data_IF_703088216406
#
_entry.id   IF_703088216406
#
_cell.length_a   1.000
_cell.length_b   1.000
_cell.length_c   1.000
_cell.angle_alpha   90.00
_cell.angle_beta   90.00
_cell.angle_gamma   90.00
#
_symmetry.space_group_name_H-M   'P 1'
#
loop_
_entity.id
_entity.type
_entity.pdbx_description
1 polymer ?
#
# COMPACT_ATOMS: atom_id res chain seq x y z
N UNK A 1 19.14 2.09 -23.69
CA UNK A 1 19.35 2.54 -22.72
C UNK A 1 18.60 1.47 -21.57
N UNK A 2 17.80 1.21 -21.69
CA UNK A 2 17.24 -0.30 -20.61
C UNK A 2 18.07 -0.89 -19.57
N UNK A 3 19.57 -1.10 -20.69
CA UNK A 3 20.17 -2.27 -19.81
C UNK A 3 21.04 -1.38 -18.62
N UNK A 4 21.44 -0.03 -19.12
CA UNK A 4 22.46 0.94 -18.08
C UNK A 4 21.38 0.86 -16.86
N UNK A 5 20.10 1.10 -17.22
CA UNK A 5 19.15 1.80 -15.99
C UNK A 5 19.26 0.65 -15.13
N UNK A 6 18.79 -0.71 -15.72
CA UNK A 6 19.41 -2.20 -14.91
C UNK A 6 20.29 -2.07 -13.85
N UNK A 7 21.24 -2.14 -14.06
CA UNK A 7 22.49 -2.04 -13.73
C UNK A 7 23.01 -1.36 -12.74
N UNK A 8 22.57 0.07 -13.09
CA UNK A 8 22.07 1.28 -12.15
C UNK A 8 21.18 0.49 -10.51
N UNK A 9 19.93 0.51 -10.97
CA UNK A 9 19.09 -0.61 -10.05
C UNK A 9 19.56 -1.23 -9.21
N UNK A 10 20.38 -2.34 -10.29
CA UNK A 10 20.61 -3.91 -9.25
C UNK A 10 19.79 -5.04 -9.59
N UNK A 11 18.27 -4.60 -9.36
CA UNK A 11 17.72 -5.65 -9.94
C UNK A 11 16.95 -5.76 -11.43
N UNK A 12 15.37 -6.67 -11.30
CA UNK A 12 14.84 -6.40 -12.82
C UNK A 12 13.65 -5.96 -11.74
N UNK A 13 12.15 -5.96 -12.81
CA UNK A 13 11.09 -5.76 -11.99
C UNK A 13 10.42 -4.69 -10.88
N UNK A 14 11.23 -3.39 -11.40
CA UNK A 14 11.20 -2.65 -10.84
C UNK A 14 9.76 -2.10 -11.56
N UNK A 15 8.59 -0.93 -10.68
CA UNK A 15 7.52 -0.67 -11.31
C UNK A 15 8.11 0.18 -12.50
N UNK A 16 7.44 0.30 -13.56
CA UNK A 16 7.41 1.36 -14.96
C UNK A 16 6.51 2.41 -14.73
N UNK A 17 6.59 3.45 -14.50
CA UNK A 17 6.14 4.71 -14.23
C UNK A 17 5.64 5.82 -15.79
N UNK A 18 6.11 5.10 -16.76
CA UNK A 18 6.21 5.63 -17.82
C UNK A 18 4.88 4.56 -18.53
N UNK A 19 4.72 3.46 -18.19
CA UNK A 19 3.55 2.95 -18.95
C UNK A 19 2.49 2.61 -17.80
N UNK A 20 0.88 3.45 -18.04
CA UNK A 20 0.45 3.38 -16.99
C UNK A 20 -1.11 2.54 -17.12
N UNK A 21 -1.80 1.65 -16.25
CA UNK A 21 -3.54 0.99 -17.15
C UNK A 21 -4.00 1.61 -15.66
N UNK A 22 -5.21 2.11 -15.88
CA UNK A 22 -6.50 2.70 -15.45
C UNK A 22 -7.41 1.95 -15.02
N UNK A 23 -8.17 1.76 -13.27
CA UNK A 23 -9.36 1.35 -13.18
C UNK A 23 -9.85 1.95 -12.26
N UNK A 24 -11.29 1.84 -12.69
CA UNK A 24 -12.35 2.86 -12.24
C UNK A 24 -12.89 2.28 -11.38
N UNK A 25 -13.63 1.97 -9.81
CA UNK A 25 -14.16 1.75 -9.05
C UNK A 25 -15.39 2.88 -8.59
N UNK A 26 -16.53 2.77 -8.52
CA UNK A 26 -17.81 2.92 -7.84
C UNK A 26 -18.25 3.05 -6.38
N UNK A 27 -17.76 4.08 -5.79
CA UNK A 27 -17.57 3.39 -4.05
C UNK A 27 -19.14 4.47 -3.64
N UNK A 28 -20.51 4.09 -3.42
CA UNK A 28 -21.27 4.48 -2.93
C UNK A 28 -21.40 5.89 -4.04
N UNK A 29 -21.46 7.04 -3.32
CA UNK A 29 -21.52 8.26 -3.77
C UNK A 29 -20.02 8.67 -4.50
N UNK A 30 -19.15 8.02 -4.49
CA UNK A 30 -17.53 8.18 -4.87
C UNK A 30 -17.56 8.02 -6.32
N UNK A 31 -16.26 8.31 -6.85
CA UNK A 31 -15.69 7.64 -8.16
C UNK A 31 -13.71 7.37 -7.82
N UNK A 32 -13.55 6.26 -7.73
CA UNK A 32 -11.73 6.02 -7.46
C UNK A 32 -11.46 6.15 -8.58
N UNK A 33 -10.60 6.54 -9.21
CA UNK A 33 -9.65 6.51 -10.46
C UNK A 33 -8.08 5.98 -10.08
N UNK A 34 -7.93 5.04 -10.31
CA UNK A 34 -6.29 4.28 -9.62
C UNK A 34 -5.39 3.80 -10.84
N UNK A 35 -4.51 4.40 -10.98
CA UNK A 35 -3.14 4.42 -12.01
C UNK A 35 -1.98 3.43 -11.63
N UNK A 36 -2.32 1.98 -12.12
CA UNK A 36 -0.69 1.48 -11.98
C UNK A 36 0.08 0.92 -13.17
N UNK A 37 1.46 0.75 -13.27
CA UNK A 37 2.34 0.25 -13.81
C UNK A 37 1.83 -1.02 -14.61
N UNK A 38 1.97 -1.17 -16.35
CA UNK A 38 1.96 -2.07 -16.69
C UNK A 38 2.50 -3.36 -16.49
N UNK A 39 3.81 -3.20 -16.33
CA UNK A 39 4.34 -4.94 -16.17
C UNK A 39 4.29 -5.19 -14.91
N UNK A 40 2.70 -5.85 -14.23
CA UNK A 40 2.04 -6.61 -13.45
C UNK A 40 2.64 -8.08 -14.15
N UNK A 41 3.09 -8.51 -12.44
CA UNK A 41 3.01 -10.24 -12.21
C UNK A 41 1.74 -10.94 -12.22
N UNK A 42 1.06 -9.98 -11.95
CA UNK A 42 -0.30 -10.23 -10.97
C UNK A 42 -1.48 -9.53 -11.01
N UNK A 43 -3.01 -9.61 -11.60
CA UNK A 43 -3.32 -8.99 -11.20
C UNK A 43 -5.07 -9.38 -10.69
N UNK A 44 -5.85 -8.78 -9.52
CA UNK A 44 -7.18 -9.24 -9.42
C UNK A 44 -8.13 -8.06 -9.63
N UNK A 45 -9.04 -8.36 -9.73
CA UNK A 45 -10.06 -7.41 -9.54
C UNK A 45 -11.79 -7.92 -9.34
N UNK A 46 -11.97 -7.67 -7.45
CA UNK A 46 -12.99 -8.31 -6.99
C UNK A 46 -14.22 -7.40 -7.47
N UNK A 47 -14.31 -6.00 -7.13
CA UNK A 47 -15.71 -5.45 -7.31
C UNK A 47 -15.49 -4.39 -8.42
N UNK A 48 -16.20 -3.77 -9.35
CA UNK A 48 -16.49 -2.37 -9.91
C UNK A 48 -17.22 -1.72 -9.48
N UNK A 49 -18.16 -1.87 -8.70
CA UNK A 49 -18.94 -0.88 -7.33
C UNK A 49 -19.20 -1.39 -6.12
N UNK A 50 -19.24 -0.54 -5.42
CA UNK A 50 -19.24 -0.85 -3.85
C UNK A 50 -20.57 -0.08 -3.40
N UNK A 51 -21.88 -0.60 -2.60
CA UNK A 51 -22.63 0.39 -1.72
C UNK A 51 -21.95 0.38 0.10
N UNK A 52 -22.16 1.39 0.60
CA UNK A 52 -22.04 1.72 2.25
C UNK A 52 -22.43 0.48 2.85
N UNK A 53 -24.05 0.38 2.58
CA UNK A 53 -25.01 -0.55 3.07
C UNK A 53 -24.67 -1.85 2.37
N UNK A 54 -24.22 -2.30 1.51
CA UNK A 54 -23.34 -3.60 1.62
C UNK A 54 -22.00 -4.02 2.04
N UNK A 55 -21.39 -3.36 3.49
CA UNK A 55 -19.83 -3.43 3.61
C UNK A 55 -20.21 -4.69 4.61
N UNK A 56 -21.36 -4.97 4.86
CA UNK A 56 -21.23 -6.16 6.37
C UNK A 56 -21.62 -7.41 5.47
N UNK A 57 -22.25 -7.73 4.38
CA UNK A 57 -22.30 -8.75 3.60
C UNK A 57 -20.96 -8.73 2.57
N UNK A 58 -20.31 -8.10 2.27
CA UNK A 58 -19.20 -7.97 1.05
C UNK A 58 -18.01 -8.25 2.21
N UNK A 59 -17.95 -7.70 3.38
CA UNK A 59 -16.23 -7.86 3.83
C UNK A 59 -15.75 -9.13 4.40
N UNK A 60 -14.34 -9.14 4.02
CA UNK A 60 -13.88 -10.28 4.63
C UNK A 60 -13.03 -9.56 5.74
N UNK A 61 -12.93 -10.19 7.25
CA UNK A 61 -12.70 -10.22 8.16
C UNK A 61 -10.87 -10.75 8.12
N UNK A 62 -10.19 -10.46 7.98
CA UNK A 62 -8.74 -11.39 8.44
C UNK A 62 -7.87 -10.44 9.15
N UNK A 63 -7.36 -11.22 10.45
CA UNK A 63 -6.94 -10.64 11.80
C UNK A 63 -7.36 -9.50 12.03
N UNK A 64 -6.95 -8.27 12.61
CA UNK A 64 -7.63 -7.05 13.03
C UNK A 64 -8.77 -6.62 12.21
N UNK A 65 -8.42 -6.41 11.12
CA UNK A 65 -8.88 -5.75 10.12
C UNK A 65 -10.29 -6.59 9.37
N UNK A 66 -11.35 -5.69 9.01
CA UNK A 66 -12.42 -6.00 8.16
C UNK A 66 -12.80 -4.96 6.84
N UNK A 67 -12.51 -5.48 6.19
CA UNK A 67 -12.19 -4.64 4.74
C UNK A 67 -13.24 -5.20 3.81
N UNK A 68 -13.63 -4.58 2.34
CA UNK A 68 -13.70 -4.89 1.24
C UNK A 68 -12.90 -4.86 0.02
N UNK A 69 -12.02 -5.84 -0.32
CA UNK A 69 -11.24 -5.49 -1.43
C UNK A 69 -11.60 -4.91 -3.02
N UNK A 70 -11.12 -4.34 -3.25
CA UNK A 70 -11.18 -3.23 -4.82
C UNK A 70 -11.05 -4.09 -5.95
N UNK A 71 -9.14 -4.08 -5.46
CA UNK A 71 -8.32 -4.09 -6.16
C UNK A 71 -7.16 -4.61 -5.41
N UNK A 72 -6.47 -5.42 -6.60
CA UNK A 72 -4.97 -6.11 -6.38
C UNK A 72 -4.04 -6.02 -7.58
N UNK A 73 -2.65 -5.63 -7.24
CA UNK A 73 -1.57 -5.87 -8.33
C UNK A 73 -0.41 -6.26 -7.41
N UNK A 74 0.10 -7.16 -8.22
CA UNK A 74 1.50 -7.72 -7.88
C UNK A 74 2.38 -7.28 -8.85
N UNK A 75 3.88 -6.89 -8.33
CA UNK A 75 5.11 -6.81 -8.94
C UNK A 75 6.17 -8.16 -8.61
N UNK A 76 7.17 -8.22 -9.31
CA UNK A 76 8.19 -9.24 -9.33
C UNK A 76 10.09 -9.16 -8.84
N UNK A 77 10.00 -8.85 -8.18
CA UNK A 77 11.72 -8.38 -8.34
C UNK A 77 12.69 -9.95 -8.55
N UNK A 78 13.69 -9.41 -9.38
CA UNK A 78 14.11 -10.42 -10.11
C UNK A 78 15.74 -9.92 -10.13
N UNK A 79 16.68 -10.90 -9.79
CA UNK A 79 18.02 -10.80 -10.03
C UNK A 79 18.28 -10.32 -11.71
N UNK A 80 19.36 -9.30 -11.72
CA UNK A 80 19.84 -9.32 -13.33
C UNK A 80 20.09 -10.29 -13.83
N UNK A 81 21.47 -11.32 -13.47
CA UNK A 81 21.84 -12.21 -13.99
C UNK A 81 20.82 -13.51 -13.80
N UNK A 82 20.29 -14.25 -14.10
CA UNK A 82 20.23 -15.56 -13.90
C UNK A 82 21.13 -16.86 -13.58
N UNK A 83 21.45 -17.31 -12.61
CA UNK A 83 22.65 -18.38 -11.89
C UNK A 83 21.51 -19.75 -12.90
N UNK A 84 22.19 -20.50 -14.11
CA UNK A 84 21.64 -21.51 -13.97
C UNK A 84 21.90 -22.92 -13.43
N UNK A 85 22.47 -22.57 -12.00
CA UNK A 85 22.97 -23.19 -11.44
C UNK A 85 21.90 -23.42 -10.12
N UNK A 86 21.44 -22.21 -10.14
CA UNK A 86 20.54 -22.07 -9.40
C UNK A 86 19.49 -21.30 -9.21
N UNK A 87 18.35 -21.94 -10.07
CA UNK A 87 17.31 -21.49 -10.72
C UNK A 87 16.23 -20.39 -10.15
N UNK A 88 16.89 -19.91 -8.84
CA UNK A 88 15.98 -18.71 -7.74
C UNK A 88 16.38 -17.24 -8.20
N UNK A 89 15.61 -17.17 -9.30
CA UNK A 89 15.23 -15.43 -9.70
C UNK A 89 14.64 -14.77 -9.07
N UNK A 90 13.93 -14.79 -8.55
CA UNK A 90 13.36 -14.17 -7.53
C UNK A 90 13.95 -13.41 -6.31
N UNK A 91 13.74 -12.53 -6.12
CA UNK A 91 14.47 -11.25 -5.19
C UNK A 91 13.10 -11.34 -3.97
N UNK A 92 12.03 -11.16 -4.05
CA UNK A 92 10.83 -10.57 -3.76
C UNK A 92 9.67 -10.10 -4.41
N UNK A 93 8.94 -9.30 -4.12
CA UNK A 93 7.39 -8.90 -4.41
C UNK A 93 7.00 -7.63 -4.19
N UNK A 94 6.34 -7.20 -4.86
CA UNK A 94 5.58 -6.08 -4.53
C UNK A 94 3.84 -6.05 -4.97
N UNK A 95 3.39 -5.85 -3.46
CA UNK A 95 1.65 -6.03 -3.94
C UNK A 95 1.61 -4.71 -3.50
N UNK A 96 0.57 -4.24 -4.66
CA UNK A 96 -0.40 -3.09 -4.09
C UNK A 96 -2.06 -3.40 -3.65
N UNK A 97 -2.56 -3.31 -2.98
CA UNK A 97 -4.02 -3.41 -2.27
C UNK A 97 -4.76 -2.33 -2.50
N UNK A 98 -5.90 -2.07 -2.86
CA UNK A 98 -7.11 -0.85 -3.11
C UNK A 98 -8.12 -1.79 -2.11
N UNK A 99 -8.63 -1.01 -0.85
CA UNK A 99 -9.63 -1.85 -0.02
C UNK A 99 -10.44 -0.82 0.60
N UNK A 100 -11.94 -0.72 0.55
CA UNK A 100 -12.54 0.11 1.70
C UNK A 100 -13.07 -0.41 3.00
N UNK A 101 -12.29 0.18 3.72
CA UNK A 101 -12.77 -0.33 5.49
C UNK A 101 -13.60 0.60 6.20
N UNK A 102 -13.82 0.46 6.97
CA UNK A 102 -15.02 0.97 7.90
C UNK A 102 -14.47 0.74 9.45
N UNK A 103 -14.73 1.98 10.11
CA UNK A 103 -14.17 2.18 11.63
C UNK A 103 -15.86 2.12 12.37
N UNK A 104 -16.00 1.72 13.41
CA UNK A 104 -16.77 1.00 14.19
C UNK A 104 -17.47 2.40 14.82
N UNK A 105 -16.84 3.54 14.59
CA UNK A 105 -17.26 5.07 14.78
C UNK A 105 -17.56 5.92 13.73
N UNK A 106 -18.17 7.01 13.73
CA UNK A 106 -17.85 7.82 13.09
C UNK A 106 -16.68 8.99 12.74
N UNK A 107 -15.85 8.73 11.87
CA UNK A 107 -14.49 9.82 11.88
C UNK A 107 -14.74 10.65 10.94
N UNK A 108 -14.03 11.97 11.12
CA UNK A 108 -14.25 13.24 10.21
C UNK A 108 -13.14 13.85 9.62
N UNK A 109 -12.08 13.25 11.10
CA UNK A 109 -10.89 13.95 11.19
C UNK A 109 -9.51 12.81 10.62
N UNK A 110 -8.46 13.44 10.75
CA UNK A 110 -7.31 12.15 10.29
C UNK A 110 -6.88 12.11 11.20
N UNK A 111 -6.97 12.72 12.51
CA UNK A 111 -6.52 12.54 13.64
C UNK A 111 -7.46 11.04 14.93
N UNK A 112 -8.57 11.36 14.00
CA UNK A 112 -9.60 10.41 14.76
C UNK A 112 -9.36 9.16 14.21
N UNK A 113 -9.16 9.02 12.72
CA UNK A 113 -8.24 8.07 12.12
C UNK A 113 -7.74 7.88 12.26
N UNK A 114 -6.32 7.96 12.71
CA UNK A 114 -5.07 7.67 13.46
C UNK A 114 -5.13 7.44 14.67
N UNK A 115 -5.70 7.64 15.58
CA UNK A 115 -6.05 6.65 17.21
C UNK A 115 -6.83 5.53 16.90
N UNK A 116 -8.32 5.58 16.14
CA UNK A 116 -8.63 4.04 15.66
C UNK A 116 -7.59 3.64 15.57
N UNK A 117 -6.73 3.73 14.10
CA UNK A 117 -6.32 2.98 13.58
C UNK A 117 -4.88 2.41 14.99
N UNK A 118 -4.45 3.25 15.62
CA UNK A 118 -3.25 2.80 16.25
C UNK A 118 -4.01 1.97 17.50
N UNK A 119 -4.68 2.26 17.80
CA UNK A 119 -5.69 1.76 19.00
C UNK A 119 -6.29 0.06 18.40
N UNK A 120 -7.09 -0.08 16.91
CA UNK A 120 -7.49 -1.14 16.31
C UNK A 120 -6.66 -1.92 16.25
N UNK A 121 -4.99 -2.24 15.37
CA UNK A 121 -3.61 -2.68 15.60
C UNK A 121 -2.90 -2.52 17.07
N UNK A 122 -3.10 -2.12 17.94
CA UNK A 122 -2.23 -2.08 19.35
C UNK A 122 -3.17 -3.05 19.95
N UNK A 123 -4.43 -3.10 20.56
CA UNK A 123 -5.71 -3.80 21.23
C UNK A 123 -5.31 -5.02 20.50
N UNK A 124 -5.25 -5.17 19.45
CA UNK A 124 -5.20 -6.76 18.88
C UNK A 124 -4.52 -7.34 19.14
N UNK A 125 -2.51 -7.15 18.95
CA UNK A 125 -1.05 -7.51 18.79
C UNK A 125 -1.02 -7.64 19.83
N UNK A 126 -1.41 -6.56 20.98
CA UNK A 126 -0.44 -6.63 22.23
C UNK A 126 -1.45 -6.63 23.57
N UNK A 127 -2.54 -7.32 23.02
CA UNK A 127 -3.73 -7.93 24.30
C UNK A 127 -2.92 -8.36 25.11
N UNK A 128 -3.22 -8.65 26.34
CA UNK A 128 -2.37 -9.09 27.56
C UNK A 128 -2.87 -10.57 27.65
N UNK A 129 -3.74 -11.02 26.82
CA UNK A 129 -4.34 -12.34 27.09
C UNK A 129 -4.34 -12.93 25.50
N UNK A 130 -3.21 -13.46 25.23
CA UNK A 130 -2.96 -14.40 23.69
C UNK A 130 -4.04 -15.36 23.52
N UNK A 131 -4.20 -15.29 22.14
CA UNK A 131 -5.38 -16.58 22.17
C UNK A 131 -4.21 -17.11 20.76
N UNK A 132 -4.46 -18.78 21.17
CA UNK A 132 -3.95 -19.75 20.38
C UNK A 132 -4.24 -19.89 18.80
N UNK A 133 -5.46 -19.78 18.35
CA UNK A 133 -6.36 -19.81 17.37
C UNK A 133 -6.01 -18.15 16.35
N UNK A 134 -5.87 -17.50 16.80
CA UNK A 134 -5.18 -16.36 16.25
C UNK A 134 -4.01 -15.48 16.43
N UNK A 135 -4.24 -14.54 15.87
CA UNK A 135 -2.71 -13.16 15.89
C UNK A 135 -2.75 -12.46 16.83
N UNK A 136 -4.17 -12.53 17.98
CA UNK A 136 -4.89 -11.47 19.32
C UNK A 136 -3.29 -12.49 20.10
N UNK A 137 -3.28 -11.46 20.73
CA UNK A 137 -2.00 -11.35 21.77
C UNK A 137 -0.73 -11.74 21.17
N UNK A 138 -0.46 -11.87 19.77
CA UNK A 138 1.31 -12.12 19.25
C UNK A 138 2.18 -11.95 19.78
N UNK A 139 2.22 -10.16 19.71
CA UNK A 139 3.38 -9.06 19.96
C UNK A 139 3.52 -9.80 21.63
N UNK A 140 2.89 -9.74 22.32
CA UNK A 140 2.97 -10.07 23.78
C UNK A 140 3.54 -11.15 24.27
N UNK A 141 2.41 -12.66 23.35
CA UNK A 141 3.05 -13.80 23.97
C UNK A 141 5.02 -14.24 23.45
N UNK A 142 5.31 -13.55 21.99
CA UNK A 142 6.54 -13.60 21.38
C UNK A 142 7.42 -12.78 22.10
N UNK A 143 7.29 -11.62 22.69
CA UNK A 143 7.95 -10.96 23.84
C UNK A 143 8.01 -11.22 25.05
N UNK A 144 7.20 -12.06 25.68
CA UNK A 144 7.55 -13.07 26.90
C UNK A 144 8.48 -14.31 26.97
N UNK A 145 7.98 -15.23 25.47
CA UNK A 145 8.98 -16.13 25.04
C UNK A 145 10.44 -15.70 25.00
N UNK A 146 10.71 -14.40 24.41
CA UNK A 146 12.12 -13.77 23.54
C UNK A 146 12.66 -13.28 24.94
N UNK A 147 12.13 -12.71 25.95
CA UNK A 147 12.76 -12.44 27.61
C UNK A 147 13.32 -13.40 27.98
N UNK A 148 12.25 -14.72 28.25
CA UNK A 148 12.67 -15.93 28.85
C UNK A 148 13.80 -16.18 28.49
N UNK A 149 14.06 -16.86 26.96
CA UNK A 149 15.29 -17.13 26.61
C UNK A 149 16.19 -16.10 26.16
N UNK A 150 16.25 -15.24 26.40
CA UNK A 150 17.46 -13.93 26.67
C UNK A 150 17.85 -14.29 27.70
N UNK A 151 17.32 -14.10 28.60
CA UNK A 151 17.46 -14.34 30.38
C UNK A 151 18.20 -15.69 30.40
N UNK A 152 17.78 -16.80 29.67
CA UNK A 152 18.38 -18.25 29.87
C UNK A 152 19.46 -18.05 29.35
N UNK A 153 20.25 -17.41 28.07
CA UNK A 153 21.32 -17.37 27.76
C UNK A 153 22.19 -16.29 28.15
N UNK A 154 21.91 -15.39 28.26
CA UNK A 154 22.96 -14.16 28.42
C UNK A 154 22.51 -13.66 29.98
N UNK A 155 21.39 -14.06 30.90
CA UNK A 155 21.63 -13.68 32.08
C UNK A 155 20.41 -12.55 32.11
N UNK A 156 19.99 -12.49 33.47
CA UNK A 156 18.80 -11.49 33.67
C UNK A 156 19.54 -9.97 33.01
N UNK A 157 20.65 -10.26 33.87
CA UNK A 157 21.37 -8.46 33.91
C UNK A 157 22.65 -8.82 34.12
N UNK A 158 23.16 -8.54 32.56
CA UNK A 158 24.81 -9.28 32.50
C UNK A 158 25.31 -7.64 32.51
N UNK A 159 26.20 -8.38 33.35
CA UNK A 159 27.47 -7.26 33.29
C UNK A 159 28.73 -6.84 32.60
N UNK A 160 28.28 -8.15 31.25
CA UNK A 160 29.70 -8.25 30.37
C UNK A 160 28.81 -7.58 28.78
N UNK A 161 29.46 -6.54 28.00
CA UNK A 161 28.88 -6.11 27.24
C UNK A 161 28.82 -6.67 26.04
N UNK A 162 29.63 -7.67 25.93
CA UNK A 162 29.02 -8.75 24.58
C UNK A 162 27.71 -9.56 25.04
N UNK A 163 27.78 -9.96 26.12
CA UNK A 163 26.37 -10.78 26.24
C UNK A 163 25.05 -9.22 26.20
N UNK A 164 25.60 -8.13 27.18
CA UNK A 164 24.33 -6.99 26.79
C UNK A 164 24.02 -6.96 25.25
N UNK A 165 24.95 -6.46 24.30
CA UNK A 165 25.08 -6.53 22.90
C UNK A 165 24.16 -7.70 22.15
N UNK A 166 24.67 -8.69 22.08
CA UNK A 166 23.85 -10.06 21.60
C UNK A 166 22.84 -10.09 22.53
N UNK A 167 22.32 -9.66 23.60
CA UNK A 167 20.58 -9.96 23.92
C UNK A 167 20.04 -8.98 23.46
N UNK A 168 20.12 -7.98 23.32
CA UNK A 168 19.53 -6.59 22.93
C UNK A 168 19.36 -7.02 21.45
N UNK A 169 20.17 -7.39 20.38
CA UNK A 169 20.00 -7.41 19.47
C UNK A 169 19.27 -8.72 18.84
N UNK A 170 19.26 -9.68 19.96
CA UNK A 170 17.85 -10.82 19.98
C UNK A 170 16.59 -10.22 20.61
N UNK A 171 16.29 -9.31 20.82
CA UNK A 171 15.30 -8.99 21.88
C UNK A 171 14.89 -8.06 20.34
N UNK A 172 15.29 -6.94 19.83
CA UNK A 172 14.96 -6.01 19.04
C UNK A 172 14.68 -7.07 18.03
N UNK A 173 15.61 -7.54 17.54
CA UNK A 173 14.90 -8.69 16.33
C UNK A 173 13.38 -9.51 16.54
N UNK A 174 13.34 -10.03 17.55
CA UNK A 174 12.17 -10.27 18.12
C UNK A 174 10.73 -9.74 18.32
N UNK A 175 11.39 -8.10 18.76
CA UNK A 175 10.17 -6.99 18.49
C UNK A 175 9.74 -7.01 17.28
N UNK A 176 10.26 -6.51 16.38
CA UNK A 176 10.00 -6.42 14.60
C UNK A 176 9.29 -7.54 14.49
N UNK A 177 9.71 -8.97 14.87
CA UNK A 177 9.33 -10.16 14.04
C UNK A 177 7.60 -10.00 14.60
N UNK A 178 7.74 -9.54 16.17
CA UNK A 178 6.12 -9.51 17.10
C UNK A 178 4.96 -8.24 16.50
N UNK A 179 5.10 -7.82 15.16
CA UNK A 179 4.26 -6.49 15.33
C UNK A 179 4.24 -5.77 16.12
N UNK A 180 5.30 -5.10 16.05
CA UNK A 180 5.36 -3.94 17.51
C UNK A 180 4.48 -2.63 17.44
N UNK A 181 4.14 -1.57 18.11
CA UNK A 181 3.25 -0.97 18.05
C UNK A 181 3.40 0.23 16.80
N UNK A 182 2.58 0.60 16.18
CA UNK A 182 2.49 1.26 14.85
C UNK A 182 2.70 2.82 15.28
N UNK A 183 2.56 3.99 14.49
CA UNK A 183 2.40 4.86 14.98
C UNK A 183 2.01 5.38 13.68
N UNK A 184 0.67 6.02 13.19
CA UNK A 184 -0.02 7.08 12.27
C UNK A 184 0.57 8.45 12.20
N UNK A 185 0.77 8.62 11.02
CA UNK A 185 1.18 10.23 10.35
C UNK A 185 0.46 10.88 9.22
N UNK A 186 0.26 11.92 9.41
CA UNK A 186 -0.82 12.90 8.59
C UNK A 186 0.34 13.45 7.70
N UNK A 187 -0.14 12.81 6.46
CA UNK A 187 0.93 13.35 5.16
C UNK A 187 -0.14 13.95 3.86
N UNK A 188 0.25 14.66 3.56
CA UNK A 188 -0.44 15.45 2.49
C UNK A 188 0.55 14.82 1.12
N UNK A 189 -0.06 14.13 -0.08
CA UNK A 189 -0.03 13.74 -0.91
C UNK A 189 -1.32 13.80 -2.41
N UNK A 190 -0.35 14.75 -3.31
CA UNK A 190 -1.16 15.72 -4.12
C UNK A 190 -2.33 15.99 -3.62
N UNK A 191 -3.86 15.94 -3.89
CA UNK A 191 -4.68 16.40 -3.30
C UNK A 191 -5.78 15.43 -2.03
N UNK A 192 -5.02 14.07 -1.78
CA UNK A 192 -4.79 13.55 -0.53
C UNK A 192 -4.68 14.28 0.94
N UNK A 193 -5.50 14.14 1.68
CA UNK A 193 -5.25 14.27 3.35
C UNK A 193 -5.10 12.40 3.66
N UNK A 194 -4.06 11.86 4.06
CA UNK A 194 -3.54 10.64 4.09
C UNK A 194 -3.22 10.77 5.72
N UNK A 195 -3.70 9.26 6.25
CA UNK A 195 -3.31 8.70 7.56
C UNK A 195 -2.35 7.37 6.73
N UNK A 196 -1.11 7.89 7.22
CA UNK A 196 -0.12 7.05 6.60
C UNK A 196 0.58 6.32 8.42
N UNK A 197 0.54 4.86 8.12
CA UNK A 197 1.71 4.01 9.18
C UNK A 197 2.42 3.28 8.54
N UNK A 198 3.53 2.30 8.53
CA UNK A 198 4.47 1.39 8.31
C UNK A 198 3.78 0.02 9.63
N UNK A 199 4.01 -1.23 8.72
CA UNK A 199 4.50 -2.02 9.59
C UNK A 199 5.51 -3.00 8.84
N UNK A 200 6.17 -3.46 10.03
CA UNK A 200 7.19 -4.27 9.45
C UNK A 200 8.37 -3.37 9.77
N UNK A 201 9.67 -4.32 8.79
CA UNK A 201 10.95 -3.80 8.80
C UNK A 201 11.49 -4.61 8.05
N UNK A 202 12.21 -3.92 6.80
CA UNK A 202 12.97 -5.04 5.47
C UNK A 202 14.54 -5.31 6.13
N UNK A 203 14.80 -4.62 6.88
CA UNK A 203 15.93 -5.32 7.45
C UNK A 203 16.10 -6.11 8.60
N UNK A 204 14.82 -6.54 9.10
CA UNK A 204 14.67 -7.38 9.83
C UNK A 204 13.82 -8.45 9.85
N UNK A 205 12.63 -8.18 8.86
CA UNK A 205 11.55 -9.38 8.99
C UNK A 205 12.08 -9.47 7.40
N UNK A 206 12.34 -8.69 6.80
CA UNK A 206 12.61 -8.64 4.72
C UNK A 206 11.15 -8.68 4.28
N UNK A 207 9.84 -8.16 5.28
CA UNK A 207 8.74 -7.61 4.91
C UNK A 207 8.46 -6.34 5.60
N UNK A 208 7.80 -5.71 4.79
CA UNK A 208 7.09 -3.78 4.94
C UNK A 208 6.31 -3.60 4.13
N UNK A 209 5.48 -3.30 5.12
CA UNK A 209 4.01 -2.63 4.59
C UNK A 209 3.57 -1.53 5.35
N UNK A 210 3.25 -0.29 3.75
CA UNK A 210 2.82 0.30 4.30
C UNK A 210 1.67 1.27 3.74
N UNK A 211 0.73 1.70 4.59
CA UNK A 211 -1.02 2.11 3.94
C UNK A 211 -0.96 3.42 4.34
N UNK A 212 -1.67 3.71 3.33
CA UNK A 212 -2.40 5.20 3.18
C UNK A 212 -4.04 4.68 3.32
N UNK A 213 -4.01 6.17 3.89
CA UNK A 213 -5.57 5.97 4.66
C UNK A 213 -6.17 7.05 4.50
N UNK A 214 -6.90 7.23 3.36
CA UNK A 214 -8.11 8.65 3.29
C UNK A 214 -9.33 8.34 3.99
N UNK A 215 -9.44 9.69 4.56
CA UNK A 215 -11.67 9.51 5.07
C UNK A 215 -12.75 9.63 3.29
N UNK A 216 -13.22 9.08 3.40
CA UNK A 216 -14.75 9.04 2.69
C UNK A 216 -15.60 9.92 3.30
N UNK A 217 -16.45 8.77 3.70
CA UNK A 217 -17.80 9.59 4.36
C UNK A 217 -18.16 8.13 5.59
N UNK A 218 -18.99 8.88 6.31
CA UNK A 218 -19.58 7.49 7.78
C UNK A 218 -18.57 6.47 8.13
N UNK A 219 -17.45 7.00 8.26
CA UNK A 219 -16.36 5.99 9.15
C UNK A 219 -15.86 5.42 8.05
N UNK A 220 -16.24 5.17 6.90
CA UNK A 220 -15.48 4.30 5.31
C UNK A 220 -14.64 5.42 5.03
N UNK A 221 -13.18 4.02 5.03
CA UNK A 221 -12.23 4.97 4.02
C UNK A 221 -11.54 4.40 3.15
N UNK A 222 -10.91 4.70 2.30
CA UNK A 222 -10.38 4.30 1.24
C UNK A 222 -8.37 3.34 1.66
N UNK A 223 -8.10 2.50 1.38
CA UNK A 223 -6.81 1.72 2.00
C UNK A 223 -6.05 1.33 0.84
N UNK A 224 -5.05 2.25 0.58
CA UNK A 224 -4.08 1.75 -0.22
C UNK A 224 -3.01 1.50 0.21
N UNK A 225 -2.43 0.16 0.10
CA UNK A 225 -1.98 -0.97 0.94
C UNK A 225 -0.63 -1.21 0.00
N UNK A 226 0.61 -0.66 -0.07
CA UNK A 226 2.38 -1.12 -0.67
C UNK A 226 2.84 -1.90 0.39
N UNK A 227 2.79 -3.44 -0.36
CA UNK A 227 3.57 -4.63 0.88
C UNK A 227 4.55 -4.66 -0.16
N UNK A 228 5.83 -4.73 0.39
CA UNK A 228 6.95 -5.56 0.38
C UNK A 228 7.54 -6.66 0.47
N UNK A 229 7.62 -8.10 -0.09
CA UNK A 229 8.18 -9.02 0.72
C UNK A 229 9.18 -9.08 -0.24
N UNK A 230 10.07 -9.23 0.58
CA UNK A 230 11.60 -9.41 -0.02
C UNK A 230 12.40 -11.00 0.41
N UNK A 231 13.21 -11.96 -0.08
CA UNK A 231 13.58 -12.70 -0.02
C UNK A 231 14.51 -12.82 1.04
N UNK A 232 15.14 -13.10 1.75
CA UNK A 232 15.95 -12.69 2.70
C UNK A 232 17.46 -13.23 2.56
N UNK A 233 16.87 -14.29 1.22
CA UNK A 233 18.57 -15.13 0.97
C UNK A 233 19.23 -14.76 0.04
N UNK A 234 18.29 -13.78 -0.98
CA UNK A 234 19.01 -12.91 -2.20
C UNK A 234 19.03 -11.88 -2.12
N UNK A 235 18.13 -10.55 -1.73
CA UNK A 235 17.94 -9.34 -1.79
C UNK A 235 19.39 -8.83 -1.68
N UNK A 236 19.60 -8.01 -2.02
CA UNK A 236 20.37 -7.41 -2.56
C UNK A 236 20.55 -5.41 -1.50
N UNK A 237 21.30 -5.12 -1.33
CA UNK A 237 21.43 -3.96 -0.91
C UNK A 237 20.87 -2.72 -1.77
N UNK A 238 21.02 -2.81 -3.10
CA UNK A 238 20.32 -1.83 -4.09
C UNK A 238 18.63 -2.01 -3.84
N UNK A 239 18.35 -3.22 -3.53
CA UNK A 239 16.71 -3.37 -3.65
C UNK A 239 16.16 -2.58 -2.41
N UNK A 240 16.86 -3.18 -1.40
CA UNK A 240 16.69 -2.38 0.21
C UNK A 240 16.47 -1.15 0.00
N UNK A 241 17.48 -0.44 -0.65
CA UNK A 241 17.77 0.81 -0.81
C UNK A 241 16.10 1.14 -1.38
N UNK A 242 15.70 0.73 -2.37
CA UNK A 242 15.04 1.23 -3.01
C UNK A 242 13.64 1.05 -2.40
N UNK A 243 13.23 -0.10 -2.28
CA UNK A 243 11.94 0.05 -1.18
C UNK A 243 11.78 1.00 0.33
N UNK A 244 13.27 0.99 0.73
CA UNK A 244 13.44 1.77 2.21
C UNK A 244 12.93 3.23 1.23
N UNK A 245 13.21 3.45 0.38
CA UNK A 245 12.90 5.50 -0.36
C UNK A 245 11.82 5.39 -1.31
N UNK A 246 11.04 4.35 -1.45
CA UNK A 246 9.90 4.31 -2.45
C UNK A 246 8.93 4.93 -2.07
N UNK A 247 8.88 5.14 -0.71
CA UNK A 247 7.56 6.20 -0.34
C UNK A 247 7.61 7.52 -0.84
N UNK A 248 8.90 8.17 -0.75
CA UNK A 248 9.61 9.33 -1.15
C UNK A 248 9.10 9.65 -2.76
N UNK A 249 9.29 8.33 -3.54
CA UNK A 249 9.90 8.03 -5.39
C UNK A 249 7.77 7.76 -5.81
N UNK A 250 8.31 6.09 -5.60
CA UNK A 250 6.97 5.77 -6.08
C UNK A 250 6.03 5.75 -5.60
N UNK A 251 6.00 5.43 -4.47
CA UNK A 251 4.78 5.20 -3.78
C UNK A 251 3.40 6.50 -4.24
N UNK A 252 4.86 7.67 -3.62
CA UNK A 252 4.01 9.35 -3.76
C UNK A 252 3.47 9.35 -5.31
N UNK A 253 4.33 9.17 -5.96
CA UNK A 253 3.97 9.67 -7.62
C UNK A 253 2.42 8.46 -8.20
N UNK A 254 2.53 7.61 -7.41
CA UNK A 254 1.45 6.88 -7.78
C UNK A 254 0.30 7.44 -6.77
N UNK A 255 0.37 7.59 -5.47
CA UNK A 255 -0.62 8.17 -4.76
C UNK A 255 -1.10 10.16 -5.34
N UNK A 256 -0.70 10.40 -6.29
CA UNK A 256 -0.42 11.88 -6.57
C UNK A 256 -1.15 11.95 -8.03
N UNK A 257 -1.79 10.41 -8.65
CA UNK A 257 -1.94 9.67 -9.63
C UNK A 257 -3.61 9.23 -8.87
N UNK A 258 -3.70 9.08 -7.78
CA UNK A 258 -4.77 8.79 -7.61
C UNK A 258 -5.99 10.15 -7.66
N UNK A 259 -7.14 9.32 -7.78
CA UNK A 259 -8.35 10.47 -8.22
C UNK A 259 -9.66 10.15 -7.32
N UNK A 260 -10.23 10.64 -6.11
CA UNK A 260 -11.14 10.52 -5.41
C UNK A 260 -12.29 11.62 -5.65
N UNK A 261 -13.12 11.24 -6.33
CA UNK A 261 -14.15 12.40 -6.40
C UNK A 261 -15.45 12.10 -6.10
N UNK A 262 -16.61 13.12 -5.63
CA UNK A 262 -17.70 12.63 -5.81
C UNK A 262 -18.43 12.15 -7.65
N UNK A 263 -19.15 10.95 -7.11
CA UNK A 263 -19.64 10.44 -8.57
C UNK A 263 -20.83 11.81 -9.37
N UNK A 264 -21.20 12.39 -8.52
CA UNK A 264 -21.96 13.96 -9.37
C UNK A 264 -20.99 14.43 -9.94
N UNK A 265 -20.41 15.14 -9.43
CA UNK A 265 -19.52 16.04 -9.79
C UNK A 265 -18.49 15.44 -11.15
N UNK A 266 -17.85 14.08 -11.09
CA UNK A 266 -17.63 13.51 -11.97
C UNK A 266 -18.72 13.40 -13.58
N UNK A 267 -19.42 12.81 -13.14
CA UNK A 267 -20.77 13.00 -14.50
C UNK A 267 -21.00 14.46 -15.24
N UNK A 268 -21.08 15.37 -14.27
CA UNK A 268 -20.89 16.67 -14.86
C UNK A 268 -19.72 17.14 -15.72
N UNK A 269 -18.71 17.18 -14.98
CA UNK A 269 -17.38 17.33 -15.72
C UNK A 269 -16.88 16.73 -16.76
N UNK A 270 -17.72 15.09 -16.74
CA UNK A 270 -17.54 14.52 -18.58
C UNK A 270 -18.54 14.97 -19.33
N UNK A 271 -20.06 15.18 -19.06
CA UNK A 271 -20.78 15.86 -19.71
C UNK A 271 -20.63 17.24 -20.35
N UNK A 272 -20.06 18.40 -19.60
CA UNK A 272 -19.48 19.27 -19.61
C UNK A 272 -17.98 19.18 -21.23
N UNK A 273 -17.31 18.05 -20.73
CA UNK A 273 -16.03 17.95 -22.09
C UNK A 273 -16.97 17.90 -23.21
N UNK A 274 -17.81 16.52 -22.82
CA UNK A 274 -18.61 16.12 -24.17
C UNK A 274 -19.00 17.49 -24.98
N UNK A 275 -20.04 18.29 -24.53
CA UNK A 275 -20.11 19.59 -24.63
C UNK A 275 -19.42 20.58 -25.29
N UNK A 276 -18.30 20.33 -24.96
CA UNK A 276 -17.18 21.01 -25.46
C UNK A 276 -16.79 20.32 -26.51
N UNK A 277 -16.01 19.72 -26.56
CA UNK A 277 -15.64 18.73 -27.72
C UNK A 277 -16.98 18.64 -29.46
N UNK A 278 -18.25 18.55 -28.65
CA UNK A 278 -19.00 18.30 -29.57
C UNK A 278 -19.62 20.34 -30.20
N UNK A 279 -19.31 20.63 -29.42
CA UNK A 279 -19.27 22.34 -29.99
C UNK A 279 -18.02 23.01 -30.78
N UNK A 280 -16.88 22.26 -30.51
CA UNK A 280 -15.51 22.45 -30.78
C UNK A 280 -15.74 21.63 -32.53
N UNK A 281 -16.59 20.50 -32.51
CA UNK A 281 -16.43 19.73 -34.00
C UNK A 281 -17.62 20.82 -35.11
N UNK A 282 -18.61 21.14 -34.24
CA UNK A 282 -19.27 22.12 -34.72
C UNK A 282 -18.79 22.92 -35.51
N UNK A 283 -17.75 24.18 -34.97
CA UNK A 283 -17.57 25.10 -35.26
C UNK A 283 -16.41 25.02 -36.30
N UNK A 284 -15.60 23.69 -36.26
CA UNK A 284 -14.54 23.23 -37.13
C UNK A 284 -15.69 23.02 -38.18
N UNK A 285 -16.43 22.19 -38.49
CA UNK A 285 -17.82 22.06 -39.47
C UNK A 285 -18.50 23.29 -39.77
N UNK A 286 -18.36 24.17 -39.27
CA UNK A 286 -19.10 25.47 -40.25
C UNK A 286 -17.95 26.06 -41.07
N UNK A 287 -16.95 26.33 -40.10
CA UNK A 287 -15.33 27.45 -40.95
C UNK A 287 -15.12 26.32 -42.19
N UNK A 288 -15.09 24.95 -42.24
CA UNK A 288 -14.79 24.21 -43.27
C UNK A 288 -16.07 24.22 -44.45
N UNK A 289 -17.01 24.85 -44.06
CA UNK A 289 -18.31 25.36 -45.40
C UNK A 289 -18.11 26.73 -45.86
N UNK A 290 -17.76 27.21 -44.88
CA UNK A 290 -17.34 28.99 -45.34
C UNK A 290 -16.04 28.88 -46.26
N UNK A 291 -15.51 27.85 -45.83
CA UNK A 291 -14.15 28.15 -46.50
C UNK A 291 -14.08 27.73 -47.96
N UNK A 292 -15.28 26.65 -48.36
CA UNK A 292 -15.62 25.96 -49.62
C UNK A 292 -16.22 26.91 -50.37
N UNK A 293 -17.45 28.38 -49.90
CA UNK A 293 -17.86 29.03 -50.69
C UNK A 293 -17.27 29.97 -51.33
N UNK A 294 -15.82 30.80 -50.78
CA UNK A 294 -14.98 31.86 -51.19
C UNK A 294 -14.02 31.54 -52.60
N UNK A 295 -14.81 30.50 -53.10
CA UNK A 295 -13.64 29.76 -54.39
C UNK A 295 -14.86 29.34 -55.80
N UNK A 296 -15.82 31.18 -55.97
CA UNK A 296 -16.21 30.66 -57.35
C UNK A 296 -16.38 32.17 -57.59
#
# INVERSE_FOLDING_TARGET
MKIFKLLLDGFKGKPDLSEMSIDIFRVDDYLIKFEFPKDILERRHYEDSFLFEDFNIKSTEYIHQKYVNLFYVGYSFRKIVTNYIFPVNTLGKLYINLRIKKSNATIETENELSNFIEREYNDYYHDPNPCSDSMRGYHTDLMNDARIIADQRWGVNPDDEDKIKKKEKYLIHSFFLGYPPIKCKEVNIGNHRCVKYEEGNVYYKYDLKRVYNIIISGGFYLSVEFWYKLDSSYTNKKLLNWVSNADAKFEKEMLERLELSNYIDSCLNSAEEQLRENGAKQKARVVGKYAKIGKH
#
